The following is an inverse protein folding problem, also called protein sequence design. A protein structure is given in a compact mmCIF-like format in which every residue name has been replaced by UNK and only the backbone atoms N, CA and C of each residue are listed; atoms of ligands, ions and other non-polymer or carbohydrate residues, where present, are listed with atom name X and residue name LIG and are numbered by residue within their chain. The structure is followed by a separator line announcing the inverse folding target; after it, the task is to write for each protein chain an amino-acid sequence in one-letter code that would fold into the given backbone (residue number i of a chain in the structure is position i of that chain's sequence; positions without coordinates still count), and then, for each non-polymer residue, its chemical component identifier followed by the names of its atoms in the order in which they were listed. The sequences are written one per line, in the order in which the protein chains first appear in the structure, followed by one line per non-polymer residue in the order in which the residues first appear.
data_IF_120862361888
#
_entry.id   IF_120862361888
#
_cell.length_a   1.000
_cell.length_b   1.000
_cell.length_c   1.000
_cell.angle_alpha   90.00
_cell.angle_beta   90.00
_cell.angle_gamma   90.00
#
_symmetry.space_group_name_H-M   'P 1'
#
loop_
_entity.id
_entity.type
_entity.pdbx_description
1 polymer ?
#
# COMPACT_ATOMS: atom_id res chain seq x y z
N UNK A 1 2.73 -18.83 -20.06
CA UNK A 1 1.93 -17.92 -19.77
C UNK A 1 1.08 -17.36 -21.24
N UNK A 2 0.03 -17.36 -21.71
CA UNK A 2 -0.98 -17.26 -22.64
C UNK A 2 -0.34 -16.43 -23.82
N UNK A 3 0.44 -14.94 -23.43
CA UNK A 3 0.99 -14.19 -24.00
C UNK A 3 2.21 -15.29 -25.17
N UNK A 4 2.11 -16.43 -25.18
CA UNK A 4 3.47 -17.49 -26.08
C UNK A 4 2.95 -17.68 -27.28
N UNK A 5 1.42 -17.96 -26.77
CA UNK A 5 0.34 -17.98 -27.80
C UNK A 5 -0.38 -17.10 -28.35
N UNK A 6 0.25 -16.70 -29.78
CA UNK A 6 -0.75 -15.24 -30.17
C UNK A 6 -2.19 -15.43 -30.45
N UNK A 7 -2.58 -15.60 -29.15
CA UNK A 7 -4.29 -15.54 -28.89
C UNK A 7 -5.32 -14.10 -28.86
N UNK A 8 -5.75 -13.79 -30.40
CA UNK A 8 -6.05 -12.42 -29.98
C UNK A 8 -7.31 -11.99 -28.15
N UNK A 9 -7.02 -10.86 -27.98
CA UNK A 9 -7.44 -10.43 -26.75
C UNK A 9 -8.62 -11.02 -26.32
N UNK A 10 -9.86 -11.01 -27.52
CA UNK A 10 -11.07 -11.33 -27.73
C UNK A 10 -11.29 -12.98 -27.04
N UNK A 11 -10.39 -13.56 -27.29
CA UNK A 11 -10.51 -15.52 -27.44
C UNK A 11 -9.93 -15.61 -25.87
N UNK A 12 -8.79 -14.84 -25.66
CA UNK A 12 -8.50 -14.66 -23.99
C UNK A 12 -9.51 -14.45 -22.84
N UNK A 13 -10.36 -12.99 -23.59
CA UNK A 13 -11.38 -12.21 -22.69
C UNK A 13 -12.46 -13.44 -22.48
N UNK A 14 -12.73 -14.04 -23.79
CA UNK A 14 -13.84 -15.04 -23.42
C UNK A 14 -13.69 -16.58 -22.71
N UNK A 15 -12.15 -17.03 -22.55
CA UNK A 15 -11.87 -18.23 -21.60
C UNK A 15 -12.15 -17.75 -20.08
N UNK A 16 -11.50 -16.40 -20.06
CA UNK A 16 -11.12 -16.03 -18.74
C UNK A 16 -12.50 -15.40 -18.20
N UNK A 17 -13.61 -15.04 -19.01
CA UNK A 17 -14.84 -14.78 -18.57
C UNK A 17 -14.46 -13.06 -18.25
N UNK A 18 -13.65 -12.55 -18.65
CA UNK A 18 -13.26 -11.13 -17.78
C UNK A 18 -13.31 -10.13 -19.35
N UNK A 19 -13.29 -8.97 -19.00
CA UNK A 19 -13.81 -7.84 -19.80
C UNK A 19 -12.51 -7.76 -21.11
N UNK A 20 -12.72 -7.52 -22.54
CA UNK A 20 -11.79 -6.83 -23.23
C UNK A 20 -10.65 -5.93 -22.80
N UNK A 21 -11.16 -4.84 -22.15
CA UNK A 21 -10.37 -3.79 -21.36
C UNK A 21 -9.76 -4.53 -20.14
N UNK A 22 -10.30 -5.36 -19.90
CA UNK A 22 -9.19 -5.96 -18.27
C UNK A 22 -8.24 -6.45 -19.06
N UNK A 23 -8.35 -7.57 -19.88
CA UNK A 23 -7.22 -8.24 -20.75
C UNK A 23 -6.07 -7.52 -21.37
N UNK A 24 -6.43 -5.97 -22.37
CA UNK A 24 -5.82 -5.24 -22.91
C UNK A 24 -5.15 -4.42 -21.81
N UNK A 25 -5.22 -3.76 -20.38
CA UNK A 25 -4.85 -3.17 -19.38
C UNK A 25 -3.48 -4.26 -18.60
N UNK A 26 -4.23 -5.97 -18.36
CA UNK A 26 -3.20 -6.83 -18.05
C UNK A 26 -1.78 -7.10 -19.40
N UNK A 27 -1.85 -7.15 -20.49
CA UNK A 27 -1.44 -7.21 -20.96
C UNK A 27 -0.15 -5.97 -21.53
N UNK A 28 -0.88 -4.63 -21.89
CA UNK A 28 0.23 -3.05 -22.02
C UNK A 28 0.99 -3.43 -20.21
N UNK A 29 0.35 -3.78 -19.54
CA UNK A 29 0.75 -3.53 -18.02
C UNK A 29 2.04 -4.12 -17.87
N UNK A 30 2.13 -5.67 -18.08
CA UNK A 30 3.03 -6.34 -18.24
C UNK A 30 4.56 -6.26 -19.45
N UNK A 31 4.14 -5.81 -20.89
CA UNK A 31 4.73 -4.61 -21.75
C UNK A 31 5.51 -3.56 -20.66
N UNK A 32 5.05 -3.39 -20.32
CA UNK A 32 5.36 -1.93 -19.53
C UNK A 32 6.60 -2.27 -18.33
N UNK A 33 6.07 -3.05 -17.78
CA UNK A 33 6.67 -3.76 -16.15
C UNK A 33 7.44 -5.13 -16.08
N UNK A 34 7.33 -5.90 -17.22
CA UNK A 34 7.92 -7.28 -17.07
C UNK A 34 7.63 -8.40 -15.95
N UNK A 35 6.26 -7.26 -15.46
CA UNK A 35 5.67 -8.18 -13.80
C UNK A 35 4.35 -8.57 -14.09
N UNK A 36 4.28 -9.54 -13.66
CA UNK A 36 2.69 -10.05 -13.99
C UNK A 36 2.16 -9.69 -12.34
N UNK A 37 2.41 -9.30 -11.53
CA UNK A 37 1.58 -7.89 -10.38
C UNK A 37 0.91 -6.98 -10.45
N UNK A 38 -0.56 -6.84 -9.82
CA UNK A 38 -0.89 -5.72 -10.38
C UNK A 38 0.04 -4.15 -9.52
N UNK A 39 0.02 -2.86 -10.32
CA UNK A 39 0.79 -1.76 -9.58
C UNK A 39 0.30 -1.98 -8.16
N UNK A 40 1.01 -0.88 -7.78
CA UNK A 40 0.61 -0.54 -6.17
C UNK A 40 0.16 0.67 -6.49
N UNK A 41 -1.51 0.53 -5.51
CA UNK A 41 -2.32 1.39 -6.27
C UNK A 41 -2.14 2.83 -5.49
N UNK A 42 -1.92 3.90 -6.73
CA UNK A 42 -2.00 5.17 -6.36
C UNK A 42 -2.79 5.27 -5.06
N UNK A 43 -2.29 6.66 -4.07
CA UNK A 43 -2.88 6.61 -3.38
C UNK A 43 -2.21 7.63 -2.50
N UNK A 44 -2.83 8.40 -1.62
CA UNK A 44 -1.94 9.41 -0.49
C UNK A 44 -1.36 8.45 0.50
N UNK A 45 0.10 8.90 0.66
CA UNK A 45 0.67 7.98 2.19
C UNK A 45 -0.01 8.60 3.18
N UNK A 46 -0.57 7.24 4.29
CA UNK A 46 -0.99 7.43 5.17
C UNK A 46 -0.68 8.46 6.15
N UNK A 47 -0.70 9.57 6.88
CA UNK A 47 -0.81 10.85 7.90
C UNK A 47 -0.22 9.78 8.84
N UNK A 48 0.79 9.86 9.57
CA UNK A 48 1.58 9.53 11.12
C UNK A 48 0.25 9.91 12.23
N UNK A 49 -0.46 11.17 11.92
CA UNK A 49 -1.35 11.77 12.87
C UNK A 49 -2.59 11.06 12.81
N UNK A 50 -3.05 10.26 12.02
CA UNK A 50 -4.21 9.28 12.56
C UNK A 50 -4.79 9.40 13.69
N UNK A 51 -6.09 8.85 13.80
CA UNK A 51 -6.39 8.67 15.00
C UNK A 51 -6.27 7.32 15.79
N UNK A 52 -5.72 6.50 14.75
CA UNK A 52 -5.85 4.83 15.02
C UNK A 52 -4.31 5.04 15.80
N UNK A 53 -3.37 5.60 14.76
CA UNK A 53 -2.01 5.98 15.33
C UNK A 53 -2.19 6.58 17.04
N UNK A 54 -2.48 7.79 17.06
CA UNK A 54 -2.53 8.51 18.24
C UNK A 54 -3.52 7.21 19.30
N UNK A 55 -4.27 6.86 19.15
CA UNK A 55 -4.80 5.23 20.14
C UNK A 55 -3.41 4.59 20.57
N UNK A 56 -2.88 3.87 19.61
CA UNK A 56 -1.57 2.66 19.67
C UNK A 56 -0.47 3.65 20.59
N UNK A 57 -0.17 4.64 19.99
CA UNK A 57 0.83 5.63 20.82
C UNK A 57 0.48 5.63 22.00
N UNK A 58 -0.10 6.31 22.60
CA UNK A 58 -1.04 6.64 23.58
C UNK A 58 -1.02 5.16 24.78
N UNK A 59 -2.12 4.27 23.91
CA UNK A 59 -1.96 2.81 24.88
C UNK A 59 0.02 2.12 25.00
N UNK A 60 0.40 2.17 24.01
CA UNK A 60 2.04 1.68 24.68
C UNK A 60 2.36 3.38 25.20
N UNK A 61 2.59 3.80 25.52
CA UNK A 61 3.15 4.78 26.81
C UNK A 61 2.89 5.21 28.32
N UNK A 62 1.69 4.44 28.25
CA UNK A 62 0.81 4.36 29.11
C UNK A 62 1.07 3.02 29.83
N UNK A 63 1.30 1.46 29.43
CA UNK A 63 2.24 0.42 29.84
C UNK A 63 3.11 0.16 29.78
N UNK A 64 3.93 1.41 29.55
CA UNK A 64 5.80 0.64 29.20
C UNK A 64 6.45 1.78 29.73
N UNK A 65 5.76 2.58 30.49
CA UNK A 65 6.94 3.44 30.59
C UNK A 65 7.61 4.27 29.83
N UNK A 66 7.31 4.45 28.68
CA UNK A 66 7.74 4.40 27.27
C UNK A 66 8.48 5.84 27.38
N UNK A 67 9.45 6.09 26.98
CA UNK A 67 10.15 7.88 26.35
C UNK A 67 9.86 7.73 25.05
N UNK A 68 8.85 9.15 25.08
CA UNK A 68 8.72 9.71 23.72
C UNK A 68 9.38 9.34 22.97
N UNK A 69 11.07 9.53 23.06
CA UNK A 69 12.18 9.41 22.32
C UNK A 69 12.63 8.62 21.60
N UNK A 70 12.43 7.35 22.44
CA UNK A 70 12.34 5.67 21.92
C UNK A 70 11.54 5.16 21.23
N UNK A 71 10.21 5.61 21.46
CA UNK A 71 8.97 5.48 20.21
C UNK A 71 9.14 5.94 18.87
N UNK A 72 9.67 7.41 18.77
CA UNK A 72 10.41 8.56 17.82
C UNK A 72 11.00 7.74 17.13
N UNK A 73 12.28 7.18 17.61
CA UNK A 73 13.08 6.05 16.85
C UNK A 73 12.51 4.63 16.33
N UNK A 74 11.56 4.43 17.19
CA UNK A 74 11.31 2.45 17.04
C UNK A 74 9.86 3.13 15.89
N UNK A 75 9.15 4.24 15.61
CA UNK A 75 8.82 4.65 14.55
C UNK A 75 9.25 5.31 13.04
N UNK A 76 10.30 5.75 13.17
CA UNK A 76 10.99 6.65 12.48
C UNK A 76 10.09 8.08 12.27
N UNK A 77 9.49 8.45 13.41
CA UNK A 77 8.76 9.26 13.57
C UNK A 77 9.70 10.86 13.97
N UNK A 78 9.63 12.21 13.40
CA UNK A 78 10.22 13.02 14.10
C UNK A 78 9.76 13.20 15.78
N UNK A 79 10.46 13.68 16.85
CA UNK A 79 9.87 14.01 17.97
C UNK A 79 9.10 14.97 17.70
N UNK A 80 9.04 15.79 17.39
CA UNK A 80 8.19 17.34 17.35
C UNK A 80 6.97 16.66 17.03
N UNK A 81 6.42 15.46 15.94
CA UNK A 81 5.70 15.24 15.12
C UNK A 81 4.93 13.90 16.57
N UNK A 82 5.95 13.40 17.21
CA UNK A 82 5.43 12.48 18.39
C UNK A 82 5.29 13.35 19.64
N UNK A 83 5.70 13.97 19.77
CA UNK A 83 4.68 15.59 20.67
C UNK A 83 3.35 15.79 20.64
N UNK A 84 3.61 16.33 19.52
CA UNK A 84 2.24 16.19 18.69
C UNK A 84 0.86 15.65 18.63
N UNK A 85 1.48 13.93 18.68
CA UNK A 85 0.44 13.14 18.87
C UNK A 85 0.33 12.72 20.19
N UNK A 86 1.12 12.74 21.20
CA UNK A 86 1.20 12.53 22.42
C UNK A 86 -0.14 13.80 23.01
N UNK A 87 0.09 14.92 22.98
CA UNK A 87 -0.46 16.38 23.57
C UNK A 87 -2.05 15.98 22.77
N UNK A 88 -2.22 15.59 21.82
CA UNK A 88 -3.86 15.47 20.99
C UNK A 88 -4.42 14.14 21.35
#
# INVERSE_FOLDING_TARGET
MLMEQREKNVAIAKKLCVTRMAVHRIVKRYEELDIAKDRSRSGRPRSVNTPHVRKNVKRILRNNNGSMMKMASNLNISLISMKKIVKN
#
